data_IF_445984040414
#
_entry.id   IF_445984040414
#
_cell.length_a   1.000
_cell.length_b   1.000
_cell.length_c   1.000
_cell.angle_alpha   90.00
_cell.angle_beta   90.00
_cell.angle_gamma   90.00
#
_symmetry.space_group_name_H-M   'P 1'
#
loop_
_entity.id
_entity.type
_entity.pdbx_description
1 polymer ?
#
# COMPACT_ATOMS: atom_id res chain seq x y z
N UNK A 1 -30.67 8.84 -8.96
CA UNK A 1 -29.88 8.87 -7.93
C UNK A 1 -30.52 10.41 -7.57
N UNK A 2 -30.62 10.56 -6.21
CA UNK A 2 -30.66 12.21 -6.38
C UNK A 2 -29.35 12.47 -5.27
N UNK A 3 -29.01 13.55 -5.77
CA UNK A 3 -27.39 14.04 -5.53
C UNK A 3 -27.75 14.99 -3.72
N UNK A 4 -28.72 14.95 -3.44
CA UNK A 4 -28.63 15.80 -1.75
C UNK A 4 -28.08 14.93 -0.90
N UNK A 5 -27.79 14.14 -0.63
CA UNK A 5 -26.93 13.55 0.27
C UNK A 5 -25.23 13.67 0.31
N UNK A 6 -25.25 13.57 -1.08
CA UNK A 6 -24.03 14.31 -1.53
C UNK A 6 -24.02 15.67 -0.91
N UNK A 7 -24.96 16.94 -1.37
CA UNK A 7 -24.41 18.17 -0.89
C UNK A 7 -24.90 17.97 0.80
N UNK A 8 -25.23 17.22 1.38
CA UNK A 8 -25.36 17.35 3.16
C UNK A 8 -24.20 17.39 3.11
N UNK A 9 -23.79 16.08 2.92
CA UNK A 9 -22.64 15.52 3.53
C UNK A 9 -21.10 16.34 3.00
N UNK A 10 -21.21 16.81 1.72
CA UNK A 10 -20.06 17.90 1.54
C UNK A 10 -19.71 19.19 1.99
N UNK A 11 -20.83 19.56 2.95
CA UNK A 11 -20.93 20.56 3.88
C UNK A 11 -20.18 20.43 5.01
N UNK A 12 -19.96 18.80 5.36
CA UNK A 12 -19.24 18.38 6.69
C UNK A 12 -17.88 18.07 6.57
N UNK A 13 -17.38 18.31 5.17
CA UNK A 13 -15.92 18.35 4.58
C UNK A 13 -15.76 19.56 3.71
N UNK A 14 -15.84 20.44 3.86
CA UNK A 14 -15.21 21.94 3.49
C UNK A 14 -13.84 21.56 3.05
N UNK A 15 -13.63 22.49 1.51
CA UNK A 15 -12.53 22.52 1.26
C UNK A 15 -12.12 23.61 1.79
N UNK A 16 -10.14 23.35 1.92
CA UNK A 16 -9.89 24.56 2.50
C UNK A 16 -9.38 25.81 1.01
N UNK A 17 -9.79 27.16 1.40
CA UNK A 17 -9.34 27.96 0.45
C UNK A 17 -8.04 28.41 -0.41
N UNK A 18 -8.50 28.46 -1.24
CA UNK A 18 -7.14 28.08 -1.92
C UNK A 18 -5.98 27.09 -2.57
N UNK A 19 -6.50 26.19 -1.69
CA UNK A 19 -5.71 24.23 -1.98
C UNK A 19 -6.18 23.78 -3.10
N UNK A 20 -5.11 23.78 -3.92
CA UNK A 20 -5.26 22.90 -5.43
C UNK A 20 -4.35 22.17 -5.20
N UNK A 21 -4.83 20.79 -5.30
CA UNK A 21 -4.11 19.45 -5.58
C UNK A 21 -3.85 18.61 -6.97
N UNK A 22 -2.72 17.47 -7.48
CA UNK A 22 -2.58 17.07 -8.39
C UNK A 22 -2.49 15.76 -7.73
N UNK A 23 -3.90 14.63 -8.49
CA UNK A 23 -3.35 13.39 -8.16
C UNK A 23 -2.36 12.57 -9.28
N UNK A 24 -1.08 12.39 -8.28
CA UNK A 24 0.12 11.66 -8.78
C UNK A 24 -0.17 10.48 -9.17
N UNK A 25 1.15 9.65 -8.89
CA UNK A 25 1.55 8.49 -9.59
C UNK A 25 0.89 7.58 -8.29
N UNK A 26 1.35 7.84 -6.96
CA UNK A 26 0.67 7.62 -5.63
C UNK A 26 -0.18 8.51 -5.14
N UNK A 27 -1.73 9.07 -6.02
CA UNK A 27 -2.21 9.48 -5.53
C UNK A 27 -2.19 10.84 -4.61
N UNK A 28 -3.26 11.09 -4.28
CA UNK A 28 -3.06 12.56 -3.28
C UNK A 28 -2.07 12.58 -2.18
N UNK A 29 -1.40 12.98 -1.93
CA UNK A 29 -0.47 13.80 -0.63
C UNK A 29 0.07 14.80 -0.45
N UNK A 30 -0.17 15.17 0.79
CA UNK A 30 0.05 16.89 1.53
C UNK A 30 -0.07 16.75 2.92
N UNK A 31 0.04 17.55 3.80
CA UNK A 31 -0.49 17.69 5.35
C UNK A 31 -2.15 16.96 5.81
N UNK A 32 -1.62 16.33 6.62
CA UNK A 32 -3.48 15.85 7.02
C UNK A 32 -4.71 16.33 7.12
N UNK A 33 -4.29 17.29 7.84
CA UNK A 33 -5.51 18.59 8.12
C UNK A 33 -5.89 19.10 6.50
N UNK A 34 -5.07 19.48 5.27
CA UNK A 34 -5.93 19.55 4.57
C UNK A 34 -6.49 18.50 3.11
N UNK A 35 -6.73 17.30 3.78
CA UNK A 35 -7.12 16.13 2.80
C UNK A 35 -8.30 15.62 2.92
N UNK A 36 -9.36 16.15 4.20
CA UNK A 36 -10.33 15.53 4.85
C UNK A 36 -11.30 15.76 3.33
N UNK A 37 -11.58 17.11 2.56
CA UNK A 37 -12.26 17.09 1.59
C UNK A 37 -11.97 16.48 0.03
N UNK A 38 -10.93 15.49 0.21
CA UNK A 38 -10.21 15.14 -0.67
C UNK A 38 -10.57 13.68 -1.02
N UNK A 39 -10.78 13.29 0.83
CA UNK A 39 -10.88 11.77 1.14
C UNK A 39 -12.55 11.69 0.82
N UNK A 40 -13.47 12.51 1.40
CA UNK A 40 -14.91 12.67 1.12
C UNK A 40 -15.02 11.89 -0.91
N UNK A 41 -14.20 13.14 -1.76
CA UNK A 41 -14.80 13.40 -2.67
C UNK A 41 -13.86 12.08 -3.28
N UNK A 42 -12.47 11.94 -3.11
CA UNK A 42 -12.25 10.08 -3.75
C UNK A 42 -13.28 9.31 -3.17
N UNK A 43 -14.09 8.81 -1.74
CA UNK A 43 -15.04 7.87 -1.77
C UNK A 43 -16.16 7.96 -2.80
N UNK A 44 -16.60 9.31 -3.27
CA UNK A 44 -17.41 9.34 -4.42
C UNK A 44 -16.41 8.65 -5.52
N UNK A 45 -16.01 9.42 -5.74
CA UNK A 45 -14.72 9.09 -7.18
C UNK A 45 -15.22 7.58 -7.12
N UNK A 46 -14.64 6.51 -6.22
CA UNK A 46 -14.69 4.93 -5.86
C UNK A 46 -15.82 4.44 -6.17
N UNK A 47 -17.03 5.28 -6.08
CA UNK A 47 -17.77 4.61 -6.17
C UNK A 47 -18.19 4.85 -7.47
N UNK A 48 -18.05 5.73 -8.19
CA UNK A 48 -18.33 5.78 -9.66
C UNK A 48 -17.73 4.70 -10.09
N UNK A 49 -16.20 4.55 -10.13
CA UNK A 49 -15.57 4.05 -10.73
C UNK A 49 -15.81 2.17 -10.40
N UNK A 50 -16.12 1.98 -9.36
CA UNK A 50 -17.22 0.87 -9.05
C UNK A 50 -18.23 0.16 -9.73
N UNK A 51 -19.23 1.43 -10.29
CA UNK A 51 -20.42 0.90 -10.86
C UNK A 51 -19.88 0.68 -12.06
N UNK A 52 -18.81 1.34 -12.54
CA UNK A 52 -18.69 1.50 -14.00
C UNK A 52 -17.71 0.09 -14.15
N UNK A 53 -16.71 -0.65 -13.25
CA UNK A 53 -15.88 -1.66 -13.81
C UNK A 53 -17.00 -2.64 -13.17
N UNK A 54 -18.19 -2.94 -12.50
CA UNK A 54 -18.74 -3.91 -12.01
C UNK A 54 -17.95 -4.40 -11.25
N UNK A 55 -17.04 -3.95 -10.28
CA UNK A 55 -16.09 -4.79 -9.47
C UNK A 55 -16.04 -3.76 -8.02
N UNK A 56 -15.28 -4.75 -6.71
CA UNK A 56 -14.75 -3.63 -6.34
C UNK A 56 -13.87 -2.44 -6.14
N UNK A 57 -13.35 -1.45 -5.31
CA UNK A 57 -12.32 -1.06 -5.35
C UNK A 57 -12.13 -0.46 -4.61
N UNK A 58 -10.54 -0.16 -4.31
CA UNK A 58 -9.56 -0.15 -3.07
C UNK A 58 -9.57 1.34 -2.79
N UNK A 59 -9.99 1.74 -1.97
CA UNK A 59 -9.36 3.01 -1.01
C UNK A 59 -8.48 3.08 -0.18
N UNK A 60 -7.03 2.95 -0.04
CA UNK A 60 -6.02 3.01 0.71
C UNK A 60 -5.27 4.42 1.70
N UNK A 61 -5.69 4.87 2.32
CA UNK A 61 -5.41 5.96 3.33
C UNK A 61 -3.93 5.64 4.00
N UNK A 62 -2.71 6.41 3.14
CA UNK A 62 -1.33 6.46 3.92
C UNK A 62 -0.36 7.44 2.50
N UNK A 63 0.35 8.17 3.32
CA UNK A 63 1.24 8.57 2.69
C UNK A 63 2.79 7.74 2.84
N UNK A 64 2.81 6.20 3.09
CA UNK A 64 3.74 5.20 2.56
C UNK A 64 4.91 6.27 3.45
N UNK A 65 6.14 6.56 2.83
CA UNK A 65 7.58 7.04 3.31
C UNK A 65 7.43 8.59 4.02
N UNK A 66 6.29 9.16 3.79
CA UNK A 66 6.30 10.62 3.90
C UNK A 66 6.71 10.93 5.76
N UNK A 67 6.79 12.32 6.16
CA UNK A 67 7.14 12.09 7.55
C UNK A 67 5.14 12.40 8.38
N UNK A 68 5.07 11.54 9.64
CA UNK A 68 3.99 11.85 9.87
C UNK A 68 2.70 12.24 10.02
N UNK A 69 2.91 13.78 9.82
CA UNK A 69 2.10 15.05 9.95
C UNK A 69 1.34 14.84 8.15
N UNK A 70 1.82 14.27 7.57
CA UNK A 70 1.21 14.16 6.05
C UNK A 70 0.64 13.25 6.39
N UNK A 71 -0.54 12.77 4.99
CA UNK A 71 -1.32 11.89 4.47
C UNK A 71 -1.21 11.22 3.56
N UNK A 72 -2.48 10.90 3.05
CA UNK A 72 -2.78 10.51 1.78
C UNK A 72 -3.88 9.53 1.09
N UNK A 73 -3.96 9.19 0.15
CA UNK A 73 -5.13 8.32 -0.63
C UNK A 73 -4.92 7.73 -2.15
N UNK A 74 -4.37 6.70 -1.89
CA UNK A 74 -4.80 5.95 -3.75
C UNK A 74 -5.87 5.00 -3.40
N UNK A 75 -5.97 5.01 -5.05
CA UNK A 75 -7.27 4.44 -5.74
C UNK A 75 -6.87 3.15 -6.17
N UNK A 76 -7.43 1.84 -6.10
CA UNK A 76 -6.72 0.53 -6.64
C UNK A 76 -7.82 0.10 -7.41
N UNK A 77 -7.44 -0.44 -8.30
CA UNK A 77 -8.41 -0.81 -9.53
C UNK A 77 -8.52 -2.61 -9.37
N UNK A 78 -9.62 -3.01 -10.12
CA UNK A 78 -10.13 -4.44 -9.31
C UNK A 78 -9.12 -5.25 -9.50
N UNK A 79 -7.96 -5.37 -10.47
CA UNK A 79 -6.84 -6.84 -10.20
C UNK A 79 -5.74 -6.10 -9.36
N UNK A 80 -6.76 -5.03 -8.76
CA UNK A 80 -5.06 -4.94 -7.58
C UNK A 80 -4.33 -3.89 -8.08
N UNK A 81 -4.29 -2.93 -9.08
CA UNK A 81 -3.53 -2.19 -10.15
C UNK A 81 -3.64 -0.74 -9.36
N UNK A 82 -3.12 -0.09 -9.72
CA UNK A 82 -3.31 1.73 -9.52
C UNK A 82 -4.46 1.87 -10.51
N UNK A 83 -5.32 2.93 -10.32
CA UNK A 83 -6.41 3.89 -10.57
C UNK A 83 -5.73 3.84 -11.90
N UNK A 84 -6.69 3.56 -13.14
CA UNK A 84 -6.52 3.98 -14.41
C UNK A 84 -6.05 5.28 -14.48
N UNK A 85 -5.50 5.32 -15.40
CA UNK A 85 -4.71 6.78 -16.04
C UNK A 85 -5.55 8.30 -16.22
N UNK A 86 -6.60 7.56 -17.04
CA UNK A 86 -7.65 8.37 -17.31
C UNK A 86 -8.63 8.48 -16.38
N UNK A 87 -8.78 8.48 -14.99
CA UNK A 87 -9.23 8.63 -14.08
C UNK A 87 -9.14 9.58 -12.72
N UNK A 88 -7.22 9.96 -13.29
CA UNK A 88 -6.48 10.21 -12.58
C UNK A 88 -7.40 11.92 -12.35
N UNK A 89 -7.56 11.96 -13.44
CA UNK A 89 -8.20 13.53 -14.24
C UNK A 89 -9.26 14.05 -13.25
N UNK A 90 -10.34 12.66 -13.29
CA UNK A 90 -11.71 13.11 -12.74
C UNK A 90 -11.25 13.36 -11.09
N UNK A 91 -10.40 12.28 -10.62
CA UNK A 91 -9.57 12.98 -9.23
C UNK A 91 -9.27 14.21 -8.79
N UNK A 92 -8.35 14.46 -9.98
CA UNK A 92 -7.33 15.93 -9.67
C UNK A 92 -8.86 17.24 -9.69
N UNK A 93 -9.98 17.14 -10.59
CA UNK A 93 -10.90 17.54 -10.90
C UNK A 93 -12.05 17.86 -9.40
N UNK A 94 -12.02 16.73 -9.44
CA UNK A 94 -13.38 16.34 -7.95
C UNK A 94 -12.35 16.84 -6.77
N UNK A 95 -10.93 16.44 -6.23
CA UNK A 95 -10.65 17.46 -5.28
C UNK A 95 -10.60 19.01 -5.30
N UNK A 96 -10.42 19.58 -6.78
CA UNK A 96 -10.20 20.99 -6.79
C UNK A 96 -11.52 21.70 -7.22
N UNK A 97 -12.80 21.29 -7.57
CA UNK A 97 -13.76 22.15 -7.50
C UNK A 97 -14.58 22.50 -6.37
N UNK A 98 -15.20 23.97 -6.11
CA UNK A 98 -16.01 24.41 -5.36
C UNK A 98 -17.26 23.63 -4.61
N UNK A 99 -17.53 23.62 -3.61
CA UNK A 99 -18.62 22.62 -2.97
C UNK A 99 -19.62 22.67 -3.61
N UNK A 100 -19.99 23.72 -4.28
CA UNK A 100 -21.45 24.05 -5.19
C UNK A 100 -21.34 23.30 -6.02
N UNK A 101 -20.30 22.96 -6.77
CA UNK A 101 -19.85 22.59 -8.28
C UNK A 101 -19.81 20.98 -8.30
N UNK A 102 -19.51 19.81 -7.36
CA UNK A 102 -19.28 18.77 -7.29
C UNK A 102 -20.42 18.10 -7.88
N UNK A 103 -21.42 18.34 -7.43
CA UNK A 103 -23.25 17.55 -8.55
C UNK A 103 -22.99 17.46 -9.79
N UNK A 104 -22.09 18.67 -10.07
CA UNK A 104 -22.45 19.29 -11.55
C UNK A 104 -20.78 18.45 -12.16
N UNK A 105 -20.11 18.59 -11.05
CA UNK A 105 -18.62 16.98 -12.23
C UNK A 105 -19.53 15.72 -12.25
N UNK A 106 -19.60 15.42 -10.86
CA UNK A 106 -20.28 13.67 -10.88
C UNK A 106 -21.41 13.70 -11.72
N UNK A 107 -22.22 14.72 -12.22
CA UNK A 107 -23.21 14.12 -13.69
C UNK A 107 -22.51 14.10 -14.79
N UNK A 108 -21.28 14.85 -14.76
CA UNK A 108 -20.90 14.86 -16.44
C UNK A 108 -19.58 14.03 -16.26
N UNK A 109 -18.75 12.96 -15.11
CA UNK A 109 -18.39 12.25 -15.24
C UNK A 109 -18.90 10.96 -15.29
N UNK A 110 -20.39 11.06 -14.88
CA UNK A 110 -21.64 9.54 -15.44
C UNK A 110 -21.93 9.69 -16.76
N UNK A 111 -22.00 10.73 -17.15
CA UNK A 111 -22.21 11.20 -18.39
C UNK A 111 -21.18 10.71 -19.60
N UNK A 112 -20.50 11.38 -19.37
CA UNK A 112 -18.79 10.81 -20.03
C UNK A 112 -18.28 9.63 -20.16
N UNK A 113 -18.66 8.81 -18.96
CA UNK A 113 -17.91 7.17 -18.92
C UNK A 113 -19.08 6.55 -19.38
N UNK A 114 -20.31 7.07 -19.33
CA UNK A 114 -21.11 6.03 -19.36
C UNK A 114 -22.17 5.20 -18.01
N UNK A 115 -21.83 5.41 -16.76
CA UNK A 115 -21.37 5.17 -15.88
C UNK A 115 -23.20 4.72 -15.20
N UNK A 116 -23.24 3.12 -15.21
CA UNK A 116 -24.71 2.85 -14.75
C UNK A 116 -24.97 2.95 -13.57
N UNK A 117 -26.04 3.77 -12.88
CA UNK A 117 -26.42 4.30 -11.27
C UNK A 117 -26.68 2.93 -10.67
N UNK A 118 -27.93 2.62 -11.37
CA UNK A 118 -28.16 1.80 -11.05
C UNK A 118 -27.83 0.05 -10.72
N UNK A 119 -26.56 -0.03 -10.80
CA UNK A 119 -25.21 -0.42 -10.97
C UNK A 119 -25.02 -1.32 -9.31
N UNK A 120 -24.94 -1.78 -8.54
CA UNK A 120 -24.53 -2.14 -7.57
C UNK A 120 -22.64 -1.89 -7.59
N UNK A 121 -22.29 -0.84 -6.05
CA UNK A 121 -20.91 -0.42 -5.90
C UNK A 121 -20.63 -1.21 -4.54
N UNK A 122 -19.11 -1.45 -4.73
CA UNK A 122 -18.37 -2.05 -3.33
C UNK A 122 -16.91 -1.39 -2.98
N UNK A 123 -16.87 -0.71 -2.12
CA UNK A 123 -15.27 -0.23 -1.75
C UNK A 123 -15.02 -0.62 -0.77
N UNK A 124 -13.68 -1.29 -0.90
CA UNK A 124 -12.60 -1.69 0.32
C UNK A 124 -11.73 -0.30 0.44
N UNK A 125 -12.12 -0.35 2.07
CA UNK A 125 -11.03 0.62 2.10
C UNK A 125 -10.08 0.19 3.52
N UNK A 126 -8.79 0.50 3.41
CA UNK A 126 -7.69 0.16 4.14
C UNK A 126 -6.96 1.26 4.46
N UNK A 127 -6.51 1.59 5.74
CA UNK A 127 -5.35 2.71 6.76
C UNK A 127 -3.94 2.22 7.05
N UNK A 128 -3.30 3.27 6.92
CA UNK A 128 -2.13 2.94 7.84
C UNK A 128 -2.00 3.15 9.71
N UNK A 129 -0.80 3.50 10.06
CA UNK A 129 -1.02 3.91 11.49
C UNK A 129 -0.69 4.77 11.99
N UNK A 130 -0.97 5.93 10.69
CA UNK A 130 -1.03 7.78 11.07
C UNK A 130 -2.26 7.80 11.65
N UNK A 131 -1.92 8.95 12.76
CA UNK A 131 -3.04 9.18 13.74
C UNK A 131 -3.97 9.86 13.13
N UNK A 132 -4.00 10.49 11.46
CA UNK A 132 -4.71 11.39 10.90
C UNK A 132 -6.36 10.22 10.08
N UNK A 133 -5.49 9.27 10.37
CA UNK A 133 -5.75 7.73 8.93
C UNK A 133 -7.17 7.61 9.65
N UNK A 134 -7.68 7.40 10.63
CA UNK A 134 -9.15 7.01 11.33
C UNK A 134 -10.31 8.12 10.96
N UNK A 135 -9.43 9.67 11.13
CA UNK A 135 -10.66 10.24 10.43
C UNK A 135 -11.07 10.42 9.13
N UNK A 136 -9.59 10.10 8.06
CA UNK A 136 -9.42 10.49 6.61
C UNK A 136 -10.42 9.55 6.53
N UNK A 137 -9.78 7.76 6.91
CA UNK A 137 -10.86 6.98 6.26
C UNK A 137 -12.36 6.80 6.83
N UNK A 138 -12.83 7.68 7.67
CA UNK A 138 -14.13 8.01 7.94
C UNK A 138 -14.93 8.89 6.59
N UNK A 139 -14.12 9.77 6.17
CA UNK A 139 -14.55 10.78 4.91
C UNK A 139 -14.51 10.48 4.26
N UNK A 140 -13.90 9.27 3.78
CA UNK A 140 -13.71 7.96 2.79
C UNK A 140 -15.40 7.54 2.71
N UNK A 141 -15.82 6.82 3.64
CA UNK A 141 -16.76 6.21 4.39
C UNK A 141 -18.16 6.89 3.98
N UNK A 142 -17.94 8.18 4.14
CA UNK A 142 -18.75 9.29 3.85
C UNK A 142 -19.33 9.36 2.79
N UNK A 143 -18.12 9.60 2.44
CA UNK A 143 -18.18 9.33 0.17
C UNK A 143 -18.55 8.36 -0.17
N UNK A 144 -18.39 7.18 0.13
CA UNK A 144 -19.21 6.02 -0.53
C UNK A 144 -20.20 6.29 -0.37
N UNK A 145 -20.72 6.75 1.48
CA UNK A 145 -22.40 5.99 1.83
C UNK A 145 -23.07 7.31 1.30
N UNK A 146 -22.38 8.55 1.15
CA UNK A 146 -23.13 9.79 -0.04
C UNK A 146 -24.59 8.83 -1.52
N UNK A 147 -23.29 7.88 -2.10
CA UNK A 147 -24.15 7.66 -3.14
C UNK A 147 -24.38 6.22 -2.85
N UNK A 148 -24.70 5.88 -1.49
CA UNK A 148 -25.73 4.49 -1.22
C UNK A 148 -24.87 3.53 -1.68
N UNK A 149 -23.45 3.57 -1.70
CA UNK A 149 -22.79 1.90 -1.98
C UNK A 149 -22.14 1.64 -0.78
N UNK A 150 -21.73 0.12 -1.25
CA UNK A 150 -21.53 -0.42 -0.22
C UNK A 150 -19.82 -0.40 -0.10
N UNK A 151 -19.86 -0.45 1.42
CA UNK A 151 -18.12 -0.66 1.87
C UNK A 151 -17.85 -1.78 2.80
N UNK A 152 -16.38 -1.66 2.80
CA UNK A 152 -15.70 -2.93 3.80
C UNK A 152 -14.75 -2.09 4.21
N UNK A 153 -14.20 -1.88 5.47
CA UNK A 153 -13.32 -1.52 5.90
C UNK A 153 -12.38 -2.48 6.98
N UNK A 154 -11.38 -2.92 5.86
CA UNK A 154 -10.28 -3.69 6.51
C UNK A 154 -9.14 -2.79 7.78
N UNK A 155 -9.58 -1.76 8.30
CA UNK A 155 -8.78 -1.41 9.35
C UNK A 155 -7.47 -0.92 8.96
N UNK A 156 -6.75 -1.36 9.80
CA UNK A 156 -5.21 -1.04 10.05
C UNK A 156 -4.84 -2.16 8.47
N UNK A 157 -4.04 -2.06 7.78
CA UNK A 157 -2.97 -2.77 6.82
C UNK A 157 -2.44 -2.31 6.00
N UNK A 158 -1.41 -2.86 5.36
CA UNK A 158 -0.44 -2.47 4.31
C UNK A 158 -1.24 -2.28 3.35
N UNK A 159 -0.30 -1.16 2.45
CA UNK A 159 -0.91 -1.06 0.81
C UNK A 159 -0.74 -2.54 0.38
N UNK A 160 0.17 -3.45 0.37
CA UNK A 160 -0.35 -4.85 -0.38
C UNK A 160 -0.81 -5.84 -0.05
N UNK A 161 -1.67 -5.53 1.25
CA UNK A 161 -2.78 -6.12 1.85
C UNK A 161 -4.17 -5.84 1.07
N UNK A 162 -4.22 -4.18 1.30
CA UNK A 162 -5.13 -4.00 0.54
C UNK A 162 -5.54 -3.96 -1.03
N UNK A 163 -4.65 -4.08 -2.13
CA UNK A 163 -4.10 -4.43 -3.19
C UNK A 163 -4.74 -6.06 -3.13
N UNK A 164 -4.23 -7.08 -2.42
CA UNK A 164 -4.68 -8.21 -2.38
C UNK A 164 -5.72 -8.34 -1.79
N UNK A 165 -6.65 -8.04 -1.25
CA UNK A 165 -7.95 -8.11 -0.89
C UNK A 165 -8.94 -7.49 -2.43
N UNK A 166 -8.74 -6.47 -2.70
CA UNK A 166 -9.44 -6.62 -3.95
C UNK A 166 -9.49 -7.62 -4.66
N UNK A 167 -8.08 -7.61 -5.33
CA UNK A 167 -7.78 -8.43 -6.31
C UNK A 167 -8.70 -10.01 -6.12
N UNK A 168 -8.75 -10.68 -4.89
CA UNK A 168 -9.19 -11.95 -4.10
C UNK A 168 -10.50 -11.72 -4.61
N UNK A 169 -11.16 -10.42 -4.02
CA UNK A 169 -12.58 -9.88 -4.05
C UNK A 169 -13.44 -10.28 -5.33
N UNK A 170 -12.73 -9.73 -6.36
CA UNK A 170 -12.86 -9.45 -8.05
C UNK A 170 -12.75 -10.58 -8.85
N UNK A 171 -12.15 -11.92 -8.23
CA UNK A 171 -11.49 -12.53 -8.72
C UNK A 171 -12.06 -13.87 -8.56
N UNK A 172 -13.36 -13.74 -7.58
CA UNK A 172 -14.26 -14.81 -6.45
C UNK A 172 -13.58 -15.88 -5.97
N UNK A 173 -12.63 -15.38 -5.52
CA UNK A 173 -11.58 -16.48 -4.51
C UNK A 173 -10.33 -17.15 -5.73
N UNK A 174 -10.06 -16.89 -6.70
CA UNK A 174 -9.53 -18.06 -7.48
C UNK A 174 -8.00 -16.85 -7.07
N UNK A 175 -7.85 -16.07 -6.57
CA UNK A 175 -6.71 -15.17 -6.34
C UNK A 175 -6.19 -15.84 -4.93
N UNK A 176 -7.04 -15.98 -4.13
CA UNK A 176 -7.24 -15.90 -2.79
C UNK A 176 -7.86 -16.07 -2.00
N UNK A 177 -7.80 -16.24 -0.67
CA UNK A 177 -9.02 -15.84 0.03
C UNK A 177 -9.27 -13.99 0.21
N UNK A 178 -10.43 -13.66 0.54
CA UNK A 178 -10.14 -12.10 0.32
C UNK A 178 -10.06 -11.44 2.01
N UNK A 179 -9.08 -12.13 2.93
CA UNK A 179 -8.74 -11.82 4.23
C UNK A 179 -7.30 -11.27 4.90
N UNK A 180 -6.92 -10.30 5.22
CA UNK A 180 -5.62 -10.61 6.00
C UNK A 180 -4.90 -11.55 6.35
N UNK A 181 -5.81 -12.56 6.65
CA UNK A 181 -5.14 -14.12 7.33
C UNK A 181 -5.18 -14.74 6.07
N UNK A 182 -6.20 -14.71 5.11
CA UNK A 182 -5.94 -15.19 3.58
C UNK A 182 -4.39 -14.96 3.43
N UNK A 183 -4.27 -13.45 3.21
CA UNK A 183 -2.94 -13.00 2.59
C UNK A 183 -1.61 -13.48 3.17
N UNK A 184 -1.52 -13.64 4.63
CA UNK A 184 -0.59 -14.12 5.47
C UNK A 184 -0.24 -15.63 5.50
N UNK A 185 -1.73 -16.24 5.26
CA UNK A 185 -1.49 -18.20 4.59
C UNK A 185 -1.15 -18.52 2.91
N UNK A 186 -1.42 -17.97 2.33
CA UNK A 186 -0.45 -17.71 1.30
C UNK A 186 0.92 -17.40 1.01
N UNK A 187 0.89 -16.55 1.54
CA UNK A 187 2.73 -15.79 1.60
C UNK A 187 3.29 -17.17 2.18
N UNK A 188 3.23 -17.43 3.10
CA UNK A 188 3.43 -18.03 4.21
C UNK A 188 4.03 -19.93 3.95
N UNK A 189 2.64 -20.01 3.13
CA UNK A 189 2.12 -21.43 2.30
C UNK A 189 3.69 -20.93 1.30
N UNK A 190 3.50 -20.37 0.24
CA UNK A 190 4.50 -20.19 -1.05
C UNK A 190 5.77 -20.03 -0.59
N UNK A 191 6.38 -19.20 0.73
CA UNK A 191 7.44 -19.49 1.13
C UNK A 191 8.18 -21.02 1.97
N UNK A 192 7.08 -21.36 2.58
CA UNK A 192 7.84 -22.67 3.26
C UNK A 192 7.44 -23.90 1.92
N UNK A 193 6.89 -23.72 1.08
CA UNK A 193 7.09 -24.64 -0.11
C UNK A 193 8.66 -24.24 -0.49
N UNK A 194 8.35 -23.09 -1.25
CA UNK A 194 10.09 -22.32 -1.75
C UNK A 194 11.24 -23.24 -1.03
N UNK A 195 11.30 -22.85 0.38
CA UNK A 195 12.01 -23.03 1.16
C UNK A 195 12.88 -24.43 1.70
N UNK A 196 11.59 -25.71 1.54
CA UNK A 196 11.67 -27.02 1.70
C UNK A 196 12.63 -27.68 1.30
N UNK A 197 13.04 -27.11 0.69
CA UNK A 197 15.01 -28.05 0.04
C UNK A 197 15.87 -27.22 -0.04
N UNK A 198 16.01 -26.23 0.51
CA UNK A 198 16.95 -25.80 1.15
C UNK A 198 18.13 -26.19 2.03
N UNK A 199 19.34 -26.73 1.83
CA UNK A 199 20.05 -27.44 2.64
C UNK A 199 20.30 -26.69 4.05
N UNK A 200 20.03 -27.50 5.27
CA UNK A 200 20.18 -26.69 6.28
C UNK A 200 21.49 -25.82 7.22
N UNK A 201 22.61 -26.28 6.43
CA UNK A 201 23.79 -25.85 6.45
C UNK A 201 23.73 -23.97 6.12
N UNK A 202 22.71 -23.08 5.62
CA UNK A 202 22.93 -22.15 5.33
C UNK A 202 22.42 -21.52 7.30
N UNK A 203 22.51 -22.28 8.25
CA UNK A 203 21.50 -21.82 9.24
C UNK A 203 22.36 -20.85 10.25
N UNK A 204 23.77 -20.60 10.07
CA UNK A 204 25.05 -19.65 10.58
C UNK A 204 24.54 -17.99 10.15
N UNK A 205 22.96 -17.86 9.58
CA UNK A 205 22.21 -16.71 8.94
C UNK A 205 21.32 -16.66 8.93
N UNK A 206 20.63 -17.31 9.89
CA UNK A 206 19.33 -17.67 10.22
C UNK A 206 18.41 -16.58 10.67
N UNK A 207 19.54 -15.47 11.37
CA UNK A 207 18.61 -14.42 11.79
C UNK A 207 18.34 -13.04 10.95
N UNK A 208 17.38 -12.62 11.14
CA UNK A 208 17.41 -11.59 10.28
C UNK A 208 17.07 -10.54 11.05
N UNK A 209 17.32 -9.30 10.66
CA UNK A 209 16.81 -8.12 11.78
C UNK A 209 15.79 -7.02 10.81
N UNK A 210 14.52 -6.94 11.24
CA UNK A 210 14.20 -5.88 10.44
C UNK A 210 13.59 -4.22 11.08
N UNK A 211 14.00 -3.56 10.34
CA UNK A 211 13.29 -2.15 11.17
C UNK A 211 11.98 -2.23 10.30
N UNK A 212 10.82 -2.12 11.21
CA UNK A 212 9.55 -1.82 11.13
C UNK A 212 9.28 -0.38 10.40
N UNK A 213 9.96 0.62 10.73
CA UNK A 213 9.99 1.69 10.37
C UNK A 213 8.50 2.90 11.52
N UNK A 214 8.09 2.14 12.28
CA UNK A 214 7.14 2.41 13.07
C UNK A 214 6.05 2.53 12.38
N UNK A 215 6.21 1.73 11.68
CA UNK A 215 4.80 1.50 10.90
C UNK A 215 4.08 0.44 10.78
N UNK A 216 3.00 0.40 9.77
CA UNK A 216 2.11 -1.07 9.52
C UNK A 216 3.06 -2.31 9.26
N UNK A 217 3.61 -2.32 8.82
CA UNK A 217 4.53 -3.21 8.25
C UNK A 217 4.91 -4.10 9.79
N UNK A 218 5.24 -3.41 10.60
CA UNK A 218 5.54 -3.65 11.84
C UNK A 218 4.71 -4.70 12.47
N UNK A 219 3.53 -4.05 12.69
CA UNK A 219 1.99 -4.75 13.30
C UNK A 219 2.00 -5.93 12.73
N UNK A 220 1.90 -5.87 11.31
CA UNK A 220 1.66 -7.15 9.73
C UNK A 220 2.85 -8.19 10.00
N UNK A 221 3.76 -7.72 10.38
CA UNK A 221 4.84 -8.70 10.30
C UNK A 221 4.96 -9.58 11.60
N UNK A 222 4.32 -9.27 12.78
CA UNK A 222 4.22 -10.30 14.25
C UNK A 222 3.20 -10.83 13.64
N UNK A 223 1.84 -10.70 12.60
CA UNK A 223 0.69 -11.56 12.53
C UNK A 223 0.90 -12.75 11.36
N UNK A 224 1.98 -12.20 10.18
CA UNK A 224 2.54 -13.45 9.34
C UNK A 224 3.49 -14.67 10.11
N UNK A 225 4.76 -13.75 11.10
CA UNK A 225 5.47 -14.53 12.07
C UNK A 225 4.74 -16.32 12.26
N UNK A 226 3.64 -15.85 13.21
CA UNK A 226 2.76 -16.74 13.42
C UNK A 226 2.08 -17.92 12.34
N UNK A 227 2.80 -18.06 10.91
CA UNK A 227 2.43 -19.07 10.22
C UNK A 227 3.75 -19.26 9.54
N UNK A 228 5.08 -18.30 9.80
CA UNK A 228 6.17 -18.75 8.92
C UNK A 228 6.86 -20.40 9.86
N UNK A 229 7.92 -20.80 9.11
CA UNK A 229 8.67 -21.86 9.68
C UNK A 229 9.75 -21.56 10.65
N UNK A 230 9.79 -22.57 11.39
CA UNK A 230 10.73 -21.87 13.07
C UNK A 230 12.27 -21.56 12.23
N UNK A 231 12.72 -21.99 10.86
CA UNK A 231 13.72 -22.16 10.21
C UNK A 231 14.07 -20.10 10.25
N UNK A 232 13.33 -19.60 9.96
CA UNK A 232 13.95 -18.09 9.70
C UNK A 232 13.36 -17.11 11.00
N UNK A 233 14.25 -16.95 11.48
CA UNK A 233 14.24 -16.12 13.21
C UNK A 233 14.36 -14.40 12.40
N UNK A 234 13.37 -14.23 13.32
CA UNK A 234 13.04 -12.66 12.65
C UNK A 234 13.39 -11.90 14.17
N UNK A 235 14.40 -10.68 13.76
CA UNK A 235 13.99 -9.90 15.41
C UNK A 235 13.57 -7.90 14.89
N UNK A 236 12.37 -8.21 15.09
CA UNK A 236 11.95 -7.19 14.88
C UNK A 236 12.11 -5.52 15.54
N UNK A 237 12.46 -4.48 14.80
CA UNK A 237 12.69 -3.17 15.90
C UNK A 237 12.00 -2.30 15.00
N UNK A 238 11.79 -0.96 16.04
CA UNK A 238 11.37 0.41 15.52
C UNK A 238 9.58 -0.27 15.22
N UNK A 239 8.98 -0.93 16.15
CA UNK A 239 8.07 -1.65 15.82
C UNK A 239 6.85 -0.88 16.46
N UNK A 240 6.70 0.03 16.27
CA UNK A 240 5.76 1.42 16.51
C UNK A 240 5.21 1.33 18.12
N UNK A 241 5.38 0.86 18.86
CA UNK A 241 5.87 1.20 20.56
C UNK A 241 5.89 2.66 20.57
N UNK A 242 7.23 3.17 20.43
CA UNK A 242 7.96 4.06 21.34
C UNK A 242 8.57 4.99 20.29
N UNK A 243 8.45 5.14 19.27
CA UNK A 243 9.02 5.72 17.82
C UNK A 243 7.72 6.53 16.89
N UNK A 244 8.19 7.26 16.54
CA UNK A 244 7.67 8.25 15.26
C UNK A 244 7.68 7.19 13.93
N UNK A 245 6.47 7.29 13.52
CA UNK A 245 6.53 6.53 11.86
C UNK A 245 7.72 7.45 10.73
N UNK A 246 8.62 6.65 10.28
CA UNK A 246 9.64 6.90 9.09
C UNK A 246 11.07 7.84 9.92
N UNK A 247 10.61 8.41 11.20
CA UNK A 247 11.40 8.60 11.68
C UNK A 247 13.01 8.27 11.90
N UNK A 248 13.79 8.75 11.16
CA UNK A 248 15.39 8.74 11.10
C UNK A 248 15.46 6.87 11.04
N UNK A 249 14.49 6.29 10.51
CA UNK A 249 13.99 4.81 9.95
C UNK A 249 13.50 4.85 9.21
N UNK A 250 13.53 3.42 8.39
CA UNK A 250 12.30 3.06 7.25
C UNK A 250 13.52 2.98 6.24
N UNK A 251 12.60 2.60 5.10
CA UNK A 251 13.35 2.01 3.87
C UNK A 251 14.26 3.27 3.02
N UNK A 252 13.10 4.57 2.79
CA UNK A 252 13.67 5.62 2.69
C UNK A 252 15.13 6.43 3.09
N UNK A 253 14.75 6.19 4.35
CA UNK A 253 16.07 7.13 5.34
C UNK A 253 16.99 6.21 4.85
N UNK A 254 17.01 4.65 4.93
CA UNK A 254 18.30 4.05 4.94
C UNK A 254 18.96 4.03 3.32
N UNK A 255 17.64 3.90 2.42
CA UNK A 255 18.25 4.65 0.63
C UNK A 255 18.69 5.89 0.86
N UNK A 256 18.38 6.89 0.97
CA UNK A 256 19.15 8.43 1.24
C UNK A 256 19.81 8.52 1.95
N UNK A 257 20.43 7.92 3.22
CA UNK A 257 21.57 8.52 4.45
C UNK A 257 22.49 7.59 4.05
N UNK A 258 22.53 6.06 3.58
CA UNK A 258 23.73 5.20 3.49
C UNK A 258 23.55 4.63 4.65
N UNK A 259 22.85 4.97 5.69
CA UNK A 259 23.26 4.45 7.11
C UNK A 259 22.23 3.62 7.78
N UNK A 260 23.00 3.02 8.69
CA UNK A 260 21.51 1.95 9.55
C UNK A 260 20.48 2.71 10.39
N UNK A 261 19.41 2.61 10.36
CA UNK A 261 18.06 3.48 10.93
C UNK A 261 18.45 3.34 12.45
N UNK A 262 17.90 4.25 13.03
CA UNK A 262 18.22 4.35 14.28
C UNK A 262 17.37 3.13 15.20
N UNK A 263 17.87 2.56 16.42
CA UNK A 263 17.20 1.80 16.95
C UNK A 263 17.81 0.59 17.15
N UNK A 264 18.30 0.16 16.00
CA UNK A 264 18.74 -0.64 15.40
C UNK A 264 20.86 -1.16 15.39
N UNK A 265 20.71 -2.25 16.51
CA UNK A 265 22.15 -1.82 16.66
C UNK A 265 22.58 -3.84 16.05
N UNK A 266 23.86 -3.08 14.65
CA UNK A 266 24.61 -4.12 13.79
C UNK A 266 25.56 -4.89 14.36
N UNK A 267 25.38 -5.83 14.02
CA UNK A 267 26.91 -6.73 13.88
C UNK A 267 27.56 -6.45 12.59
N UNK A 268 29.03 -7.03 12.64
CA UNK A 268 29.35 -7.40 11.37
C UNK A 268 28.53 -8.77 10.34
N UNK A 269 28.60 -8.14 9.02
CA UNK A 269 27.79 -9.11 8.43
C UNK A 269 26.44 -9.67 8.61
N UNK A 270 25.64 -9.30 10.00
CA UNK A 270 24.49 -9.64 10.14
C UNK A 270 23.54 -8.56 8.69
N UNK A 271 22.47 -9.74 8.52
CA UNK A 271 21.20 -9.52 7.53
C UNK A 271 20.55 -8.64 7.97
N UNK A 272 19.89 -7.28 7.77
CA UNK A 272 18.98 -6.29 7.91
C UNK A 272 18.33 -5.53 6.78
N UNK A 273 16.98 -5.77 6.83
CA UNK A 273 16.16 -4.81 5.96
C UNK A 273 15.52 -3.71 6.56
N UNK A 274 14.89 -2.83 5.80
CA UNK A 274 14.10 -1.52 6.42
C UNK A 274 12.64 -1.87 5.96
N UNK A 275 11.67 -1.67 6.12
CA UNK A 275 10.67 -1.72 5.28
C UNK A 275 10.33 0.22 5.42
N UNK A 276 9.39 0.57 4.55
CA UNK A 276 8.43 2.35 4.42
C UNK A 276 7.29 1.79 5.33
N UNK A 277 6.73 3.54 5.63
CA UNK A 277 5.82 3.16 6.33
C UNK A 277 4.52 1.98 6.51
N UNK A 278 4.38 2.27 5.16
CA UNK A 278 2.94 1.22 4.48
C UNK A 278 3.26 -0.03 3.83
N UNK A 279 4.72 -0.29 4.22
CA UNK A 279 5.38 -1.78 3.72
C UNK A 279 5.12 -1.90 2.22
N UNK A 280 4.86 -1.28 1.68
CA UNK A 280 5.47 -0.98 -0.17
C UNK A 280 7.06 -1.69 -0.65
N UNK A 281 7.74 -0.69 -0.03
CA UNK A 281 9.09 -0.83 0.18
C UNK A 281 9.73 -1.71 0.85
N UNK A 282 10.95 -1.90 0.21
CA UNK A 282 11.87 -2.49 1.22
C UNK A 282 12.68 -2.79 0.52
N UNK A 283 14.58 -2.55 1.64
CA UNK A 283 15.45 -1.87 1.56
C UNK A 283 16.66 -3.39 2.72
N UNK A 284 17.61 -3.80 1.42
CA UNK A 284 18.53 -4.69 2.46
C UNK A 284 19.43 -3.97 2.82
N UNK A 285 20.47 -4.75 3.64
CA UNK A 285 21.88 -3.86 4.12
C UNK A 285 22.76 -4.56 5.12
N UNK A 286 24.39 -4.39 5.45
CA UNK A 286 24.83 -4.89 6.44
C UNK A 286 26.10 -4.48 6.26
N UNK A 287 26.85 -4.28 7.54
CA UNK A 287 27.88 -3.35 8.00
C UNK A 287 29.00 -4.59 7.72
N UNK A 288 29.98 -4.26 6.74
CA UNK A 288 31.13 -5.60 6.62
C UNK A 288 32.00 -5.63 8.49
N UNK A 289 32.95 -6.48 8.07
CA UNK A 289 34.31 -6.52 9.24
C UNK A 289 35.11 -5.14 9.80
N UNK A 290 34.91 -4.14 8.71
CA UNK A 290 35.96 -2.98 8.82
C UNK A 290 34.71 -1.68 9.17
N UNK A 291 33.76 -2.27 9.61
CA UNK A 291 32.11 -1.24 9.59
C UNK A 291 32.09 -0.25 8.55
N UNK A 292 31.62 -0.88 7.59
CA UNK A 292 31.42 -0.12 6.35
C UNK A 292 29.58 -0.37 6.05
N UNK A 293 28.93 0.28 5.94
CA UNK A 293 27.76 0.29 5.68
C UNK A 293 27.40 -0.05 4.04
N UNK A 294 26.96 -1.26 3.62
CA UNK A 294 26.49 -1.71 2.47
C UNK A 294 24.95 -1.65 2.26
N UNK A 295 24.64 -0.91 1.09
CA UNK A 295 22.96 -1.22 0.73
C UNK A 295 22.92 -2.10 0.13
N UNK A 296 22.06 -2.76 -0.31
CA UNK A 296 21.59 -3.46 -0.90
C UNK A 296 19.81 -3.00 -1.20
N UNK A 297 20.12 -2.06 -2.46
CA UNK A 297 18.54 -1.48 -2.90
C UNK A 297 17.74 -2.21 -3.90
N UNK A 298 17.04 -1.68 -4.68
CA UNK A 298 15.93 -2.46 -5.45
C UNK A 298 16.54 -2.81 -6.58
N UNK A 299 17.38 -2.32 -6.64
CA UNK A 299 18.28 -2.43 -8.39
C UNK A 299 19.33 -4.40 -7.89
N UNK A 300 19.50 -4.13 -6.45
CA UNK A 300 19.96 -5.65 -6.01
C UNK A 300 18.96 -7.05 -5.73
N UNK A 301 18.14 -6.29 -5.31
CA UNK A 301 16.95 -6.93 -4.86
C UNK A 301 16.48 -7.89 -6.72
N UNK A 302 16.25 -7.01 -7.60
CA UNK A 302 15.53 -7.45 -8.64
C UNK A 302 17.08 -8.03 -9.59
N UNK A 303 18.21 -8.20 -9.59
CA UNK A 303 19.25 -8.63 -10.07
C UNK A 303 19.20 -10.02 -9.37
N UNK A 304 18.99 -9.86 -7.93
CA UNK A 304 19.23 -11.36 -7.37
C UNK A 304 18.05 -12.62 -7.95
N UNK A 305 16.82 -11.82 -8.04
CA UNK A 305 15.69 -12.56 -8.16
C UNK A 305 16.07 -12.80 -9.54
N UNK A 306 16.03 -11.80 -10.52
CA UNK A 306 16.62 -12.58 -11.69
C UNK A 306 17.32 -13.53 -12.24
N UNK A 307 18.35 -13.89 -11.28
CA UNK A 307 19.55 -14.74 -11.31
C UNK A 307 18.61 -15.99 -10.86
N UNK A 308 18.39 -16.07 -9.84
CA UNK A 308 17.66 -17.22 -8.88
C UNK A 308 16.43 -17.86 -10.08
N UNK A 309 15.73 -17.00 -10.54
CA UNK A 309 14.80 -17.07 -12.16
C UNK A 309 15.44 -18.04 -13.29
N UNK A 310 16.31 -17.26 -13.26
CA UNK A 310 18.04 -17.64 -14.90
C UNK A 310 18.16 -19.05 -14.00
N UNK A 311 18.58 -19.54 -13.10
CA UNK A 311 19.42 -21.04 -12.94
C UNK A 311 18.17 -21.79 -12.77
N UNK A 312 16.54 -21.56 -12.46
CA UNK A 312 15.91 -22.33 -12.29
C UNK A 312 15.27 -22.57 -13.77
N UNK A 313 15.37 -21.46 -14.40
CA UNK A 313 14.67 -21.83 -16.22
C UNK A 313 16.13 -22.95 -16.93
N UNK A 314 17.66 -22.41 -16.46
CA UNK A 314 18.29 -23.63 -16.82
C UNK A 314 18.28 -24.59 -16.66
N UNK A 315 18.23 -25.22 -15.24
CA UNK A 315 17.63 -26.60 -14.81
C UNK A 315 16.34 -27.50 -15.56
N UNK A 316 15.44 -26.39 -16.09
CA UNK A 316 14.37 -27.23 -17.02
C UNK A 316 14.53 -27.57 -18.20
N UNK A 317 16.09 -26.41 -18.56
CA UNK A 317 16.33 -26.96 -20.41
C UNK A 317 15.17 -25.81 -20.85
N UNK A 318 14.74 -25.05 -20.25
CA UNK A 318 13.89 -23.95 -21.21
C UNK A 318 14.88 -22.97 -22.12
N UNK A 319 14.22 -22.61 -23.19
CA UNK A 319 14.96 -21.26 -24.10
C UNK A 319 14.69 -20.32 -23.98
N UNK A 320 14.59 -19.96 -22.89
CA UNK A 320 14.18 -18.19 -21.91
C UNK A 320 15.19 -17.57 -21.84
N UNK A 321 15.29 -16.38 -22.63
CA UNK A 321 16.14 -15.07 -22.18
C UNK A 321 15.45 -14.79 -21.20
N UNK A 322 16.22 -13.88 -20.14
CA UNK A 322 15.64 -13.15 -18.62
C UNK A 322 16.27 -12.28 -18.85
N UNK A 323 16.03 -10.34 -19.05
CA UNK A 323 16.47 -9.44 -19.23
C UNK A 323 15.76 -8.95 -17.74
N UNK A 324 16.82 -7.92 -16.80
CA UNK A 324 16.40 -6.99 -16.10
C UNK A 324 16.01 -5.64 -16.74
N UNK A 325 14.86 -4.72 -16.70
CA UNK A 325 14.79 -3.40 -17.52
C UNK A 325 14.75 -2.33 -16.20
N UNK A 326 15.48 -1.59 -16.45
CA UNK A 326 15.46 -0.51 -15.44
C UNK A 326 14.91 0.80 -15.71
N UNK A 327 13.54 1.08 -15.46
CA UNK A 327 13.06 2.45 -16.23
C UNK A 327 13.88 3.69 -16.02
N UNK A 328 14.13 4.14 -16.55
CA UNK A 328 14.91 5.33 -16.21
C UNK A 328 14.13 6.61 -16.68
#
# INVERSE_FOLDING_TARGET
MDFEEVTRKSALHPKPTGLVLQYGTAGFRTKAEQLDHVMYRMGLLATLRSKWTKATIGVMVTASHNPEEDNGVKLVDPLGEMLAPAWEEYATLLANVEEREIQGVLKQIIEKEAVDLQQEASVAVGRDTRPSSVNLAQAVIDGVTALRAKYHDYGLVTTPQLHYVVRCQNTQGKYGAATVDGYCKKLSKAFAELTKQVPSRMSDHGCLKVDGANGIGALKLQEIQQHLTKDLVITLHNDGSSGKLNYLCGADFVKVQQKPPQGVKMKSNERCCSFDGDADRIVYYYVDSVGRFHLLDGDKIATLISTFIKELLTKVKSICKVTCVKNV
#
